data_IF_084315533910
#
_entry.id   IF_084315533910
#
_cell.length_a   1.000
_cell.length_b   1.000
_cell.length_c   1.000
_cell.angle_alpha   90.00
_cell.angle_beta   90.00
_cell.angle_gamma   90.00
#
_symmetry.space_group_name_H-M   'P 1'
#
loop_
_entity.id
_entity.type
_entity.pdbx_description
1 polymer ?
#
# COMPACT_ATOMS: atom_id res chain seq x y z
N UNK A 1 -2.62 31.18 -17.09
CA UNK A 1 -2.43 29.77 -17.06
C UNK A 1 -2.08 28.97 -15.71
N UNK A 2 -2.50 27.78 -15.82
CA UNK A 2 -2.28 26.99 -14.27
C UNK A 2 -0.76 26.55 -14.27
N UNK A 3 -0.08 26.93 -13.45
CA UNK A 3 1.11 26.26 -13.29
C UNK A 3 1.26 24.84 -12.99
N UNK A 4 -0.03 24.16 -12.09
CA UNK A 4 0.18 22.75 -12.15
C UNK A 4 0.16 21.97 -13.28
N UNK A 5 0.82 21.03 -13.04
CA UNK A 5 1.37 20.15 -13.88
C UNK A 5 1.66 20.14 -15.65
N UNK A 6 2.26 21.56 -15.53
CA UNK A 6 3.27 21.77 -16.60
C UNK A 6 4.07 22.47 -16.41
N UNK A 7 5.63 22.26 -16.54
CA UNK A 7 7.03 22.45 -16.24
C UNK A 7 7.30 23.66 -17.37
N UNK A 8 6.35 23.77 -18.52
CA UNK A 8 6.26 24.91 -19.29
C UNK A 8 6.11 26.28 -18.82
N UNK A 9 5.20 26.39 -18.00
CA UNK A 9 4.41 27.36 -17.06
C UNK A 9 5.16 27.75 -15.89
N UNK A 10 5.57 26.81 -15.31
CA UNK A 10 6.73 27.19 -13.87
C UNK A 10 7.87 27.64 -14.62
N UNK A 11 8.73 27.00 -15.35
CA UNK A 11 9.78 27.86 -16.37
C UNK A 11 9.53 29.43 -16.57
N UNK A 12 8.38 29.72 -16.78
CA UNK A 12 8.25 31.12 -16.98
C UNK A 12 8.13 32.43 -16.38
N UNK A 13 8.35 31.71 -15.06
CA UNK A 13 8.02 32.50 -14.00
C UNK A 13 9.85 31.66 -13.26
N UNK A 14 10.87 31.53 -13.66
CA UNK A 14 11.93 31.17 -13.67
C UNK A 14 12.64 32.59 -14.06
N UNK A 15 14.04 32.60 -13.51
CA UNK A 15 14.87 33.78 -13.71
C UNK A 15 15.45 33.27 -15.15
N UNK A 16 15.60 32.48 -15.81
CA UNK A 16 16.08 31.36 -17.06
C UNK A 16 16.93 31.80 -17.61
N UNK A 17 17.72 32.07 -16.09
CA UNK A 17 19.40 32.12 -16.29
C UNK A 17 20.27 30.69 -16.81
N UNK A 18 19.25 29.65 -16.03
CA UNK A 18 20.25 28.87 -15.95
C UNK A 18 21.45 28.46 -15.11
N UNK A 19 21.49 29.05 -14.35
CA UNK A 19 22.95 29.49 -13.49
C UNK A 19 23.52 27.81 -12.51
N UNK A 20 22.75 26.86 -12.37
CA UNK A 20 22.81 25.75 -11.87
C UNK A 20 22.92 25.67 -10.86
N UNK A 21 22.59 26.47 -9.67
CA UNK A 21 23.31 26.74 -8.48
C UNK A 21 21.73 26.00 -7.66
N UNK A 22 20.46 25.57 -8.32
CA UNK A 22 19.79 24.39 -7.89
C UNK A 22 20.24 22.67 -7.97
N UNK A 23 21.68 22.80 -8.08
CA UNK A 23 21.93 21.75 -8.78
C UNK A 23 21.22 20.99 -9.78
N UNK A 24 20.35 22.03 -10.93
CA UNK A 24 20.23 21.28 -12.03
C UNK A 24 20.57 21.60 -13.18
N UNK A 25 20.54 20.88 -14.16
CA UNK A 25 21.22 21.26 -15.40
C UNK A 25 20.59 22.57 -16.08
N UNK A 26 19.50 23.10 -15.78
CA UNK A 26 18.63 24.21 -16.39
C UNK A 26 17.43 24.48 -15.65
N UNK A 27 17.03 25.68 -15.72
CA UNK A 27 15.65 25.99 -15.25
C UNK A 27 14.40 25.41 -15.81
N UNK A 28 14.24 24.59 -16.96
CA UNK A 28 13.85 23.85 -17.18
C UNK A 28 13.67 22.42 -16.87
N UNK A 29 14.81 21.91 -16.54
CA UNK A 29 15.13 20.84 -15.71
C UNK A 29 14.62 20.85 -13.95
N UNK A 30 14.80 22.14 -13.61
CA UNK A 30 14.47 22.78 -12.19
C UNK A 30 12.77 22.78 -12.33
N UNK A 31 12.26 23.25 -12.98
CA UNK A 31 10.92 23.41 -13.38
C UNK A 31 10.08 21.96 -13.57
N UNK A 32 10.51 21.05 -14.50
CA UNK A 32 10.12 19.30 -14.31
C UNK A 32 10.34 18.71 -12.83
N UNK A 33 11.54 19.08 -12.32
CA UNK A 33 11.58 18.37 -11.33
C UNK A 33 10.48 18.95 -9.88
N UNK A 34 9.94 20.44 -9.89
CA UNK A 34 9.38 20.82 -8.90
C UNK A 34 8.13 20.45 -9.48
N UNK A 35 7.68 20.28 -10.43
CA UNK A 35 6.29 19.73 -11.36
C UNK A 35 6.13 18.34 -10.66
N UNK A 36 7.57 17.41 -10.95
CA UNK A 36 7.30 16.20 -10.47
C UNK A 36 6.81 15.73 -9.18
N UNK A 37 7.46 16.94 -8.14
CA UNK A 37 7.60 16.86 -6.43
C UNK A 37 9.23 16.40 -5.88
N UNK A 38 9.75 16.35 -7.20
CA UNK A 38 11.02 16.06 -6.97
C UNK A 38 12.10 17.26 -6.09
N UNK A 39 11.73 18.10 -6.66
CA UNK A 39 12.14 19.36 -5.97
C UNK A 39 11.33 20.57 -5.41
N UNK A 40 11.46 21.43 -3.79
CA UNK A 40 10.64 22.59 -4.06
C UNK A 40 10.97 23.77 -4.87
N UNK A 41 10.10 24.66 -5.01
CA UNK A 41 10.04 26.30 -5.73
C UNK A 41 11.41 27.04 -4.52
N UNK A 42 11.30 27.12 -3.32
CA UNK A 42 12.15 27.83 -2.40
C UNK A 42 13.48 27.06 -2.95
N UNK A 43 13.49 26.04 -3.63
CA UNK A 43 15.14 25.32 -3.50
C UNK A 43 16.09 26.38 -5.16
N UNK A 44 14.78 27.19 -5.66
CA UNK A 44 15.61 28.17 -6.54
C UNK A 44 16.26 29.84 -5.97
N UNK A 45 17.79 29.61 -5.10
CA UNK A 45 17.76 30.94 -4.62
C UNK A 45 17.67 32.16 -5.51
N UNK A 46 17.63 32.06 -6.52
CA UNK A 46 17.23 33.48 -7.41
C UNK A 46 16.11 33.49 -7.91
N UNK A 47 14.90 32.96 -7.10
CA UNK A 47 13.65 32.78 -7.29
C UNK A 47 13.23 34.35 -6.68
N UNK A 48 12.84 35.41 -7.31
CA UNK A 48 11.79 36.14 -6.57
C UNK A 48 11.23 36.14 -5.50
N UNK A 49 10.96 36.80 -4.30
CA UNK A 49 10.23 36.53 -2.90
C UNK A 49 8.74 36.58 -3.72
N UNK A 50 8.05 37.29 -4.55
CA UNK A 50 6.26 37.46 -4.44
C UNK A 50 6.19 36.28 -5.74
N UNK A 51 7.22 35.97 -6.73
CA UNK A 51 6.94 34.41 -7.30
C UNK A 51 7.05 33.53 -6.49
N UNK A 52 7.84 33.63 -5.51
CA UNK A 52 8.17 32.37 -4.91
C UNK A 52 6.91 32.04 -3.88
N UNK A 53 6.63 33.27 -3.67
CA UNK A 53 4.34 33.16 -2.71
C UNK A 53 3.78 32.87 -3.86
N UNK A 54 3.95 32.94 -5.09
CA UNK A 54 2.87 32.89 -6.01
C UNK A 54 2.68 31.17 -6.14
N UNK A 55 3.63 30.85 -6.54
CA UNK A 55 4.52 29.20 -6.67
C UNK A 55 4.14 28.54 -5.55
N UNK A 56 4.17 28.73 -4.68
CA UNK A 56 3.71 28.36 -3.20
C UNK A 56 2.22 28.17 -2.97
N UNK A 57 1.55 29.23 -3.17
CA UNK A 57 0.06 29.17 -3.21
C UNK A 57 -0.77 28.45 -4.64
N UNK A 58 0.19 28.66 -5.83
CA UNK A 58 -0.59 27.35 -7.02
C UNK A 58 0.22 26.19 -6.92
N UNK A 59 1.14 26.01 -6.28
CA UNK A 59 1.80 24.50 -6.44
C UNK A 59 1.90 24.21 -5.15
N UNK A 60 1.12 24.79 -4.03
CA UNK A 60 0.22 24.11 -2.65
C UNK A 60 -0.33 22.41 -3.26
N UNK A 61 0.46 21.82 -3.08
CA UNK A 61 -0.25 20.10 -2.91
C UNK A 61 -1.99 20.28 -2.39
N UNK A 62 -2.30 20.19 -3.04
CA UNK A 62 -3.71 20.26 -3.07
C UNK A 62 -3.92 19.25 -1.45
N UNK A 63 -4.09 19.45 -0.60
CA UNK A 63 -3.99 19.43 0.83
C UNK A 63 -3.26 17.76 1.02
N UNK A 64 -2.26 18.16 1.02
CA UNK A 64 -1.13 16.70 0.62
C UNK A 64 -1.42 15.66 1.08
N UNK A 65 -1.34 14.67 0.13
CA UNK A 65 -2.03 13.20 1.07
C UNK A 65 -1.37 12.47 1.66
N UNK A 66 -0.45 13.13 1.89
CA UNK A 66 0.52 12.65 3.22
C UNK A 66 -0.26 13.34 5.02
N UNK A 67 -0.58 14.67 4.48
CA UNK A 67 -1.54 15.45 5.71
C UNK A 67 -2.61 14.25 5.84
N UNK A 68 -3.43 14.63 4.36
CA UNK A 68 -4.64 13.67 4.60
C UNK A 68 -4.54 12.47 5.42
N UNK A 69 -3.70 11.52 5.23
CA UNK A 69 -3.24 10.29 5.82
C UNK A 69 -2.90 10.51 7.11
N UNK A 70 -1.86 11.68 7.65
CA UNK A 70 -1.45 11.73 9.04
C UNK A 70 -3.21 12.08 10.19
N UNK A 71 -3.79 12.85 8.98
CA UNK A 71 -5.27 13.21 9.23
C UNK A 71 -6.02 12.11 9.97
N UNK A 72 -6.36 11.13 9.36
CA UNK A 72 -7.04 10.04 9.00
C UNK A 72 -6.86 8.82 9.79
N UNK A 73 -5.27 8.87 10.20
CA UNK A 73 -4.45 7.93 10.93
C UNK A 73 -4.51 8.27 12.23
N UNK A 74 -4.68 9.89 12.55
CA UNK A 74 -4.76 10.17 14.02
C UNK A 74 -6.42 10.12 14.40
N UNK A 75 -7.76 10.26 13.51
CA UNK A 75 -9.12 9.59 13.79
C UNK A 75 -9.09 8.17 13.96
N UNK A 76 -8.56 7.63 13.18
CA UNK A 76 -8.51 6.05 13.59
C UNK A 76 -7.99 5.71 14.35
N UNK A 77 -6.90 6.44 14.82
CA UNK A 77 -6.17 6.01 16.45
C UNK A 77 -6.64 5.89 17.53
N UNK A 78 -7.61 7.34 17.56
CA UNK A 78 -8.46 7.81 18.46
C UNK A 78 -9.74 6.94 19.07
N UNK A 79 -10.28 6.69 18.05
CA UNK A 79 -11.16 5.42 17.68
C UNK A 79 -10.53 4.01 18.49
N UNK A 80 -9.74 3.66 18.08
CA UNK A 80 -9.60 2.27 18.25
C UNK A 80 -8.88 2.28 19.87
N UNK A 81 -8.14 3.25 20.57
CA UNK A 81 -7.84 3.39 21.59
C UNK A 81 -9.08 3.65 22.83
N UNK A 82 -10.09 3.89 21.75
CA UNK A 82 -11.52 3.27 22.90
C UNK A 82 -12.16 2.04 22.50
N UNK A 83 -11.26 1.21 22.30
CA UNK A 83 -11.99 -0.13 22.44
C UNK A 83 -11.66 -1.19 23.41
N UNK A 84 -12.51 -2.09 23.91
CA UNK A 84 -12.44 -3.10 24.99
C UNK A 84 -11.33 -4.17 24.17
N UNK A 85 -9.70 -4.05 24.78
CA UNK A 85 -8.83 -4.62 23.84
C UNK A 85 -8.99 -6.01 24.32
N UNK A 86 -9.36 -6.72 25.08
CA UNK A 86 -9.53 -8.45 25.92
C UNK A 86 -10.54 -8.67 24.56
N UNK A 87 -11.85 -7.99 24.32
CA UNK A 87 -12.93 -8.28 23.30
C UNK A 87 -12.05 -8.10 21.91
N UNK A 88 -11.45 -7.00 21.64
CA UNK A 88 -11.48 -7.10 20.33
C UNK A 88 -10.05 -8.40 19.98
N UNK A 89 -9.11 -8.69 20.50
CA UNK A 89 -8.24 -9.49 20.64
C UNK A 89 -8.99 -10.98 20.23
N UNK A 90 -9.97 -11.53 20.99
CA UNK A 90 -10.33 -12.47 20.39
C UNK A 90 -11.32 -12.17 19.30
N UNK A 91 -11.84 -11.01 18.88
CA UNK A 91 -12.69 -11.28 17.79
C UNK A 91 -11.85 -10.63 16.06
N UNK A 92 -10.54 -10.46 16.22
CA UNK A 92 -9.52 -9.99 15.82
C UNK A 92 -8.46 -10.93 15.26
N UNK A 93 -8.60 -12.02 15.89
CA UNK A 93 -7.44 -13.05 15.60
C UNK A 93 -6.22 -12.94 16.28
N UNK A 94 -6.48 -11.73 17.22
CA UNK A 94 -4.83 -11.02 17.97
C UNK A 94 -5.10 -11.94 19.14
N UNK A 95 -4.30 -11.38 19.60
CA UNK A 95 -4.00 -12.05 22.19
C UNK A 95 -3.27 -10.60 22.56
N UNK A 96 -3.44 -10.44 23.81
CA UNK A 96 -3.41 -9.30 24.57
C UNK A 96 -1.76 -9.63 25.24
N UNK A 97 -0.91 -8.85 25.48
CA UNK A 97 0.17 -8.78 25.87
C UNK A 97 0.50 -7.92 26.77
N UNK A 98 0.42 -8.07 28.23
CA UNK A 98 0.34 -6.96 28.61
C UNK A 98 -1.12 -5.99 28.59
N UNK A 99 -0.48 -4.93 28.68
CA UNK A 99 -1.67 -3.83 28.17
C UNK A 99 -2.26 -3.74 26.52
N UNK A 100 -1.14 -4.11 25.70
CA UNK A 100 -1.28 -4.16 24.35
C UNK A 100 -1.95 -5.28 23.63
N UNK A 101 -2.43 -4.84 22.62
CA UNK A 101 -3.20 -5.83 21.62
C UNK A 101 -1.55 -5.81 20.26
N UNK A 102 -1.29 -7.32 20.50
CA UNK A 102 -1.00 -7.63 19.65
C UNK A 102 -2.12 -8.51 18.25
N UNK A 103 -1.56 -8.32 17.19
CA UNK A 103 -2.30 -8.37 15.94
C UNK A 103 -1.17 -9.44 15.22
N UNK A 104 -1.21 -10.34 14.93
CA UNK A 104 -0.25 -11.25 13.41
C UNK A 104 -1.01 -10.72 12.24
N UNK A 105 0.49 -10.35 11.70
CA UNK A 105 -0.29 -9.72 10.06
C UNK A 105 1.61 -9.75 9.19
N UNK A 106 1.33 -10.85 8.16
CA UNK A 106 1.91 -11.49 7.22
C UNK A 106 3.39 -11.67 7.55
N UNK A 107 3.25 -12.42 9.03
CA UNK A 107 4.29 -13.31 9.23
C UNK A 107 5.01 -12.25 10.65
N UNK A 108 4.17 -10.94 11.18
CA UNK A 108 4.97 -10.28 12.26
C UNK A 108 3.56 -9.80 12.99
N UNK A 109 4.02 -9.63 14.55
CA UNK A 109 3.26 -8.96 15.38
C UNK A 109 3.44 -7.47 14.96
N UNK A 110 2.13 -6.55 15.06
CA UNK A 110 1.47 -5.26 15.52
C UNK A 110 1.05 -5.30 16.79
N UNK A 111 1.69 -4.22 17.30
CA UNK A 111 1.27 -3.92 18.90
C UNK A 111 0.29 -2.52 18.54
N UNK A 112 -1.05 -2.79 19.18
CA UNK A 112 -1.50 -1.28 19.56
C UNK A 112 -1.49 -0.70 20.80
N UNK A 113 -0.88 -0.02 21.12
CA UNK A 113 -0.88 0.73 22.49
C UNK A 113 -1.96 1.03 23.15
N UNK A 114 -2.23 1.49 24.28
CA UNK A 114 -3.57 1.84 24.50
C UNK A 114 -3.98 3.28 24.49
N UNK A 115 -3.04 4.53 23.94
CA UNK A 115 -3.38 5.31 23.53
C UNK A 115 -3.84 5.19 21.78
N UNK A 116 -3.69 4.42 21.28
CA UNK A 116 -3.86 4.34 19.66
C UNK A 116 -2.49 4.31 18.72
N UNK A 117 -1.31 4.11 19.32
CA UNK A 117 -0.21 4.17 18.42
C UNK A 117 0.17 2.72 18.43
N UNK A 118 0.43 2.35 17.01
CA UNK A 118 1.19 0.79 16.80
C UNK A 118 2.41 0.74 16.69
N UNK A 119 3.07 -0.10 16.88
CA UNK A 119 4.18 -0.61 16.66
C UNK A 119 4.51 -2.43 16.46
N UNK A 120 5.74 -2.14 15.60
CA UNK A 120 6.21 -3.06 15.38
C UNK A 120 7.70 -3.48 15.35
N UNK A 121 8.11 -4.74 15.21
CA UNK A 121 9.69 -4.93 15.10
C UNK A 121 10.27 -4.35 13.86
N UNK A 122 9.60 -4.61 12.84
CA UNK A 122 9.06 -3.39 11.35
C UNK A 122 8.74 -2.36 10.91
N UNK A 123 9.28 -1.76 10.25
CA UNK A 123 9.14 -0.31 10.01
C UNK A 123 7.13 -0.34 9.78
N UNK A 124 6.37 0.51 10.54
CA UNK A 124 4.84 0.80 10.13
C UNK A 124 4.95 1.84 9.45
N UNK A 125 4.50 2.06 8.10
CA UNK A 125 4.06 2.94 6.88
C UNK A 125 2.81 2.83 6.91
N UNK A 126 2.14 3.54 6.54
CA UNK A 126 0.68 4.33 5.51
C UNK A 126 0.41 2.98 5.43
N UNK A 127 1.22 2.40 4.63
CA UNK A 127 0.05 1.22 4.15
C UNK A 127 -0.50 0.11 4.89
N UNK A 128 0.39 0.19 5.87
CA UNK A 128 -0.25 -1.19 7.25
C UNK A 128 -0.69 -0.79 7.98
N UNK A 129 -0.25 0.71 8.42
CA UNK A 129 -0.93 1.24 9.48
C UNK A 129 -2.60 1.70 9.14
N UNK A 130 -3.05 2.62 8.32
CA UNK A 130 -4.41 2.77 7.85
C UNK A 130 -5.34 1.30 7.99
N UNK A 131 -4.74 0.21 6.98
CA UNK A 131 -5.78 -0.85 6.97
C UNK A 131 -5.65 -1.35 8.35
N UNK A 132 -4.72 -1.47 9.23
CA UNK A 132 -5.03 -2.66 10.42
C UNK A 132 -5.72 -1.65 11.33
N UNK A 133 -6.05 -0.08 11.76
CA UNK A 133 -6.57 0.39 12.20
C UNK A 133 -8.23 0.24 11.98
N UNK A 134 -8.03 -0.01 10.46
CA UNK A 134 -9.46 -0.10 10.28
C UNK A 134 -10.05 -1.54 10.33
N UNK A 135 -9.31 -2.60 10.22
CA UNK A 135 -9.22 -3.78 10.86
C UNK A 135 -10.22 -3.94 11.99
N UNK A 136 -9.07 -3.47 13.00
CA UNK A 136 -9.87 -3.41 14.54
C UNK A 136 -11.24 -2.86 14.47
N UNK A 137 -11.66 -1.71 13.84
CA UNK A 137 -13.16 -1.08 14.32
C UNK A 137 -14.31 -2.29 12.96
N UNK A 138 -13.90 -2.61 12.21
CA UNK A 138 -14.72 -3.24 11.33
C UNK A 138 -14.73 -4.79 11.30
N UNK A 139 -13.73 -5.32 11.79
CA UNK A 139 -13.98 -6.80 11.53
C UNK A 139 -14.94 -7.62 12.39
N UNK A 140 -15.63 -8.35 11.80
CA UNK A 140 -16.47 -9.02 13.05
C UNK A 140 -16.28 -10.40 13.31
N UNK A 141 -15.15 -11.02 13.02
CA UNK A 141 -14.32 -12.33 13.97
C UNK A 141 -15.03 -13.23 13.05
N UNK A 142 -15.73 -13.59 11.86
CA UNK A 142 -16.05 -14.47 11.49
C UNK A 142 -15.01 -15.53 10.54
N UNK A 143 -15.46 -16.57 10.93
CA UNK A 143 -14.32 -17.68 10.41
C UNK A 143 -14.43 -17.51 9.09
N UNK A 144 -12.99 -18.24 8.60
CA UNK A 144 -13.26 -18.83 7.24
C UNK A 144 -14.02 -19.56 6.83
N UNK A 145 -14.49 -19.76 5.51
CA UNK A 145 -15.53 -20.40 4.66
C UNK A 145 -15.06 -21.39 4.09
N UNK A 146 -13.75 -21.21 3.45
CA UNK A 146 -13.35 -21.65 2.50
C UNK A 146 -13.77 -21.63 1.03
N UNK A 147 -14.78 -20.33 0.68
CA UNK A 147 -15.43 -19.67 -0.27
C UNK A 147 -14.71 -19.05 -1.20
N UNK A 148 -13.96 -18.86 -1.80
CA UNK A 148 -13.07 -17.55 -2.62
C UNK A 148 -13.56 -17.05 -3.38
N UNK A 149 -13.81 -15.40 -3.50
CA UNK A 149 -14.51 -14.55 -4.12
C UNK A 149 -12.92 -13.57 -4.90
N UNK A 150 -13.73 -13.42 -5.81
CA UNK A 150 -12.78 -12.38 -6.71
C UNK A 150 -13.01 -10.76 -6.36
N UNK A 151 -12.14 -9.89 -5.77
CA UNK A 151 -12.13 -8.44 -5.15
C UNK A 151 -13.67 -7.94 -5.88
N UNK A 152 -14.56 -8.32 -7.14
CA UNK A 152 -15.45 -7.60 -7.49
C UNK A 152 -16.33 -8.39 -6.96
N UNK A 153 -16.18 -9.61 -6.64
CA UNK A 153 -17.50 -10.65 -5.58
C UNK A 153 -17.44 -10.13 -4.85
N UNK A 154 -16.58 -8.85 -3.82
CA UNK A 154 -17.28 -8.13 -2.77
C UNK A 154 -18.01 -7.08 -2.57
N UNK A 155 -18.59 -7.18 -1.14
CA UNK A 155 -19.61 -6.04 -1.86
C UNK A 155 -18.98 -5.04 -1.33
N UNK A 156 -19.63 -3.39 -2.52
CA UNK A 156 -18.87 -2.86 -2.81
C UNK A 156 -17.68 -2.96 -3.87
N UNK A 157 -17.18 -3.91 -3.66
CA UNK A 157 -15.82 -3.89 -4.71
C UNK A 157 -15.93 -3.89 -5.96
N UNK A 158 -16.66 -3.94 -6.87
CA UNK A 158 -16.90 -3.57 -8.10
C UNK A 158 -16.52 -2.57 -8.94
N UNK A 159 -16.71 -1.55 -8.26
CA UNK A 159 -16.00 0.03 -8.69
C UNK A 159 -14.63 -0.13 -8.74
N UNK A 160 -14.07 -1.08 -7.40
CA UNK A 160 -12.47 -0.57 -7.77
C UNK A 160 -11.45 -1.92 -7.97
N UNK A 161 -12.27 -2.70 -8.57
CA UNK A 161 -11.67 -4.14 -8.90
C UNK A 161 -10.64 -3.62 -10.31
N UNK A 162 -11.22 -2.84 -10.97
CA UNK A 162 -10.14 -2.88 -12.27
C UNK A 162 -8.53 -1.98 -12.10
N UNK A 163 -9.25 -1.25 -11.20
CA UNK A 163 -7.82 -0.83 -9.82
C UNK A 163 -6.48 -1.69 -9.28
N UNK A 164 -7.78 -2.70 -8.51
CA UNK A 164 -7.02 -3.11 -7.58
C UNK A 164 -6.43 -4.58 -8.65
N UNK A 165 -6.75 -4.85 -9.64
CA UNK A 165 -6.25 -5.52 -10.88
C UNK A 165 -5.12 -4.95 -11.18
N UNK A 166 -4.76 -3.70 -11.44
CA UNK A 166 -3.94 -3.05 -11.87
C UNK A 166 -2.99 -2.55 -11.12
N UNK A 167 -3.10 -2.54 -9.83
CA UNK A 167 -2.28 -2.27 -8.69
C UNK A 167 -1.63 -3.39 -8.01
N UNK A 168 -2.18 -4.46 -7.54
CA UNK A 168 -2.13 -5.41 -7.05
C UNK A 168 -1.74 -6.68 -7.64
N UNK A 169 -2.71 -7.32 -8.66
CA UNK A 169 -2.42 -8.62 -9.38
C UNK A 169 -1.60 -8.29 -10.35
N UNK A 170 -1.63 -7.32 -11.28
CA UNK A 170 -0.43 -7.07 -12.49
C UNK A 170 0.89 -6.81 -12.31
N UNK A 171 1.10 -6.02 -10.80
CA UNK A 171 2.51 -5.92 -10.20
C UNK A 171 3.15 -7.43 -9.60
N UNK A 172 2.13 -8.20 -8.94
CA UNK A 172 2.18 -9.07 -8.46
C UNK A 172 2.46 -10.47 -9.38
N UNK A 173 1.77 -9.86 -10.48
CA UNK A 173 2.24 -11.12 -11.44
C UNK A 173 3.44 -11.01 -12.52
N UNK A 174 3.96 -10.26 -13.10
CA UNK A 174 5.09 -9.10 -13.34
C UNK A 174 6.44 -9.69 -12.37
N UNK A 175 6.07 -9.51 -11.06
CA UNK A 175 6.95 -10.26 -9.97
C UNK A 175 7.36 -11.96 -10.25
N UNK A 176 5.84 -12.62 -10.15
CA UNK A 176 5.79 -14.18 -10.14
C UNK A 176 6.51 -14.79 -11.50
N UNK A 177 6.24 -13.70 -12.98
CA UNK A 177 7.07 -14.00 -13.90
C UNK A 177 8.75 -13.47 -13.93
N UNK A 178 8.82 -12.78 -13.42
CA UNK A 178 10.73 -12.11 -13.35
C UNK A 178 11.31 -13.12 -12.60
N UNK A 179 10.98 -12.91 -11.28
CA UNK A 179 11.37 -14.06 -10.29
C UNK A 179 11.14 -15.49 -10.18
N UNK A 180 10.14 -16.28 -10.78
CA UNK A 180 9.68 -17.04 -10.39
C UNK A 180 9.86 -17.84 -8.93
N UNK A 181 10.72 -18.36 -8.91
CA UNK A 181 11.16 -18.98 -7.17
C UNK A 181 11.40 -18.72 -6.03
N UNK A 182 12.00 -17.56 -6.19
CA UNK A 182 12.48 -16.05 -5.47
C UNK A 182 10.68 -15.71 -4.86
N UNK A 183 9.98 -15.26 -5.72
CA UNK A 183 9.13 -14.66 -5.45
C UNK A 183 7.88 -15.71 -4.60
N UNK A 184 7.90 -16.92 -4.79
CA UNK A 184 7.11 -17.74 -4.17
C UNK A 184 7.31 -18.08 -2.74
N UNK A 185 9.54 -18.25 -2.97
CA UNK A 185 9.86 -18.10 -1.34
C UNK A 185 9.79 -17.16 -0.39
N UNK A 186 9.38 -15.53 -1.34
CA UNK A 186 9.54 -14.45 -0.26
C UNK A 186 7.69 -14.39 0.30
N UNK A 187 7.03 -14.89 -0.38
CA UNK A 187 5.71 -15.16 0.61
C UNK A 187 5.96 -16.17 1.21
N UNK A 188 6.23 -17.52 1.21
CA UNK A 188 6.73 -18.74 2.32
C UNK A 188 7.22 -18.01 3.62
N UNK A 189 8.04 -16.85 3.36
CA UNK A 189 8.94 -16.14 4.77
C UNK A 189 8.00 -15.35 5.18
N UNK A 190 6.84 -14.59 4.53
CA UNK A 190 5.48 -14.00 4.80
C UNK A 190 4.94 -14.93 5.42
N UNK A 191 4.60 -16.24 5.38
CA UNK A 191 3.53 -16.72 6.34
C UNK A 191 2.56 -17.39 5.07
N UNK A 192 2.94 -17.66 3.72
CA UNK A 192 2.21 -18.02 2.89
C UNK A 192 2.33 -19.63 3.15
N UNK A 193 1.23 -20.10 2.89
CA UNK A 193 1.51 -21.86 2.41
C UNK A 193 0.91 -22.06 1.45
N UNK A 194 1.41 -23.72 0.93
CA UNK A 194 0.98 -23.38 -0.17
C UNK A 194 -0.68 -24.42 -0.06
N UNK A 195 -1.35 -24.02 -1.39
CA UNK A 195 -2.88 -24.87 -1.38
C UNK A 195 -2.51 -26.99 -1.38
N UNK A 196 -3.60 -27.39 -1.18
CA UNK A 196 -3.66 -28.51 -1.59
C UNK A 196 -4.06 -28.69 -3.12
N UNK A 197 -4.87 -27.44 -3.28
CA UNK A 197 -5.11 -27.68 -4.38
C UNK A 197 -3.64 -27.15 -6.16
N UNK A 198 -2.55 -26.72 -5.50
CA UNK A 198 -1.81 -26.26 -6.09
C UNK A 198 -0.73 -27.80 -6.93
N UNK A 199 -0.50 -26.92 -8.03
CA UNK A 199 0.13 -28.24 -9.16
C UNK A 199 1.24 -27.38 -10.12
N UNK A 200 1.89 -28.42 -11.04
CA UNK A 200 2.79 -27.48 -11.51
C UNK A 200 2.52 -26.47 -12.80
N UNK A 201 1.06 -26.54 -12.84
CA UNK A 201 0.35 -25.96 -14.27
C UNK A 201 -0.30 -24.25 -13.40
N UNK A 202 -0.21 -24.63 -11.98
CA UNK A 202 -1.17 -23.77 -11.09
C UNK A 202 -0.92 -23.52 -9.78
N UNK A 203 -0.06 -23.15 -9.59
CA UNK A 203 0.53 -22.79 -7.91
C UNK A 203 -0.43 -22.01 -7.68
N UNK A 204 -0.86 -22.41 -6.59
CA UNK A 204 -1.85 -21.60 -5.22
C UNK A 204 -1.24 -21.31 -4.32
N UNK A 205 -1.06 -19.78 -3.28
CA UNK A 205 -0.77 -20.05 -1.96
C UNK A 205 -2.09 -19.49 -0.97
N UNK A 206 -2.07 -19.41 0.10
CA UNK A 206 -3.11 -18.77 0.95
C UNK A 206 -2.22 -18.39 2.14
N UNK A 207 -2.13 -17.24 2.20
CA UNK A 207 -1.77 -16.35 3.19
C UNK A 207 -2.98 -15.28 3.93
N UNK A 208 -2.10 -14.90 5.44
CA UNK A 208 -2.90 -14.23 6.17
C UNK A 208 -2.72 -12.71 6.21
N UNK A 209 -3.13 -11.53 5.46
CA UNK A 209 -2.09 -9.82 5.65
C UNK A 209 -2.73 -9.85 6.84
N UNK A 210 -4.32 -10.60 7.29
CA UNK A 210 -5.07 -10.36 8.32
C UNK A 210 -5.31 -11.38 9.08
N UNK A 211 -5.79 -11.57 10.10
CA UNK A 211 -5.91 -13.05 10.99
C UNK A 211 -7.33 -13.37 10.25
N UNK A 212 -7.51 -12.51 10.35
CA UNK A 212 -9.69 -13.39 10.30
C UNK A 212 -9.41 -12.43 8.25
N UNK A 213 -9.09 -12.59 7.69
CA UNK A 213 -8.98 -12.37 6.57
C UNK A 213 -7.78 -12.96 5.38
N UNK A 214 -8.40 -14.08 5.13
CA UNK A 214 -7.61 -14.90 4.39
C UNK A 214 -7.56 -14.52 2.94
N UNK A 215 -6.51 -14.65 2.16
CA UNK A 215 -6.06 -14.39 0.88
C UNK A 215 -5.85 -15.50 0.03
N UNK A 216 -6.07 -15.74 -1.20
CA UNK A 216 -5.90 -17.15 -1.88
C UNK A 216 -4.98 -16.27 -3.00
N UNK A 217 -3.83 -16.73 -3.68
CA UNK A 217 -2.69 -16.06 -4.55
C UNK A 217 -2.69 -17.52 -5.53
N UNK A 218 -3.68 -17.37 -6.68
CA UNK A 218 -3.52 -18.09 -7.87
C UNK A 218 -2.71 -17.95 -8.95
N UNK A 219 -1.60 -18.67 -9.20
CA UNK A 219 -0.88 -17.92 -10.43
C UNK A 219 -0.86 -18.93 -11.49
N UNK A 220 -0.87 -18.69 -12.83
CA UNK A 220 -0.95 -20.07 -14.44
C UNK A 220 0.50 -19.22 -14.84
N UNK A 221 1.61 -19.83 -14.93
CA UNK A 221 2.58 -19.58 -15.54
C UNK A 221 2.41 -19.46 -17.26
N UNK A 222 3.02 -18.50 -17.34
CA UNK A 222 2.93 -18.91 -19.30
C UNK A 222 2.64 -19.97 -20.34
N UNK A 223 1.85 -20.10 -20.87
CA UNK A 223 1.98 -20.96 -21.62
C UNK A 223 2.47 -21.04 -23.57
N UNK A 224 2.52 -21.68 -24.15
CA UNK A 224 2.36 -21.49 -25.46
C UNK A 224 1.16 -20.50 -26.23
N UNK A 225 2.19 -19.25 -26.52
CA UNK A 225 0.76 -18.43 -27.04
C UNK A 225 0.02 -17.64 -26.08
N UNK A 226 -0.21 -17.73 -24.45
CA UNK A 226 -0.91 -17.34 -23.46
C UNK A 226 0.06 -16.40 -22.45
N UNK A 227 -0.28 -15.48 -21.66
CA UNK A 227 0.12 -14.86 -21.30
C UNK A 227 -0.28 -15.63 -20.22
N UNK A 228 0.79 -15.39 -18.80
CA UNK A 228 0.67 -15.41 -17.40
C UNK A 228 -0.28 -15.42 -16.95
N UNK A 229 -1.25 -15.62 -15.88
CA UNK A 229 -2.43 -14.77 -15.06
C UNK A 229 -1.99 -15.06 -13.93
N UNK A 230 -2.57 -14.02 -12.94
CA UNK A 230 -2.18 -14.03 -11.54
C UNK A 230 -3.70 -13.63 -10.52
N UNK A 231 -4.11 -14.53 -9.79
CA UNK A 231 -5.54 -13.75 -9.11
C UNK A 231 -5.63 -13.55 -7.43
N UNK A 232 -6.04 -12.81 -7.08
CA UNK A 232 -6.23 -12.36 -5.32
C UNK A 232 -7.55 -12.56 -5.14
N UNK A 233 -8.00 -13.77 -4.57
CA UNK A 233 -9.22 -14.39 -4.10
C UNK A 233 -9.59 -13.85 -2.82
N UNK A 234 -10.56 -14.08 -1.99
CA UNK A 234 -10.55 -12.99 -0.69
C UNK A 234 -11.89 -14.47 -0.31
N UNK A 235 -11.46 -15.13 1.23
CA UNK A 235 -12.22 -15.83 1.58
C UNK A 235 -13.72 -15.11 2.22
N UNK A 236 -14.96 -15.83 1.92
CA UNK A 236 -16.08 -14.89 2.47
C UNK A 236 -16.29 -14.09 3.35
N UNK A 237 -15.56 -14.96 4.08
CA UNK A 237 -15.59 -13.85 5.82
C UNK A 237 -15.04 -12.68 5.31
N UNK A 238 -14.65 -12.04 4.24
CA UNK A 238 -13.71 -10.83 4.38
C UNK A 238 -15.20 -9.82 4.19
N UNK A 239 -16.36 -10.34 3.67
CA UNK A 239 -17.59 -9.52 3.60
C UNK A 239 -17.19 -8.81 4.74
N UNK A 240 -17.29 -9.42 5.85
CA UNK A 240 -17.96 -9.38 7.20
C UNK A 240 -16.77 -8.95 7.96
N UNK A 241 -15.82 -8.89 7.79
CA UNK A 241 -14.62 -8.86 8.28
C UNK A 241 -13.65 -7.70 7.75
N UNK A 242 -13.62 -7.02 6.69
CA UNK A 242 -13.08 -6.39 5.94
C UNK A 242 -14.43 -5.26 5.23
N UNK A 243 -13.34 -4.24 4.67
CA UNK A 243 -14.07 -3.29 3.51
C UNK A 243 -13.27 -3.47 1.93
N UNK A 244 -13.74 -3.17 0.63
CA UNK A 244 -13.04 -3.22 -0.37
C UNK A 244 -11.67 -2.01 -0.15
N UNK A 245 -11.85 -0.85 0.32
CA UNK A 245 -11.13 -0.07 0.03
C UNK A 245 -9.79 -0.58 0.86
N UNK A 246 -10.10 -1.49 2.54
CA UNK A 246 -8.26 -1.72 3.10
C UNK A 246 -8.37 -2.48 2.49
N UNK A 247 -8.86 -3.74 1.83
CA UNK A 247 -8.29 -4.89 1.20
C UNK A 247 -7.01 -4.37 -0.48
N UNK A 248 -8.10 -2.86 -0.72
CA UNK A 248 -7.21 -2.76 -1.87
C UNK A 248 -6.00 -1.73 -1.01
N UNK A 249 -5.77 -1.40 -0.35
CA UNK A 249 -4.77 -0.49 -0.19
C UNK A 249 -3.59 -1.48 0.56
N UNK A 250 -4.06 -2.65 1.36
CA UNK A 250 -3.01 -3.99 1.65
C UNK A 250 -2.09 -4.20 0.35
N UNK A 251 -3.44 -4.93 -0.24
CA UNK A 251 -2.76 -5.73 -1.51
C UNK A 251 -2.01 -4.87 -2.18
N UNK A 252 -2.08 -3.57 -2.33
CA UNK A 252 -1.53 -2.92 -3.17
C UNK A 252 0.39 -2.38 -2.64
N UNK A 253 0.17 -2.52 -1.00
CA UNK A 253 0.91 -1.94 0.03
C UNK A 253 1.53 -3.20 -0.28
N UNK A 254 1.35 -4.23 -0.19
CA UNK A 254 2.15 -5.90 -0.43
C UNK A 254 2.60 -5.96 -1.65
N UNK A 255 2.16 -5.46 -2.40
CA UNK A 255 2.79 -5.84 -3.93
C UNK A 255 4.41 -4.78 -3.81
N UNK A 256 4.18 -3.63 -3.80
CA UNK A 256 5.11 -3.03 -3.68
C UNK A 256 6.23 -2.96 -2.80
N UNK A 257 5.72 -3.82 -1.50
CA UNK A 257 6.71 -4.26 -0.33
C UNK A 257 7.85 -5.49 -1.13
N UNK A 258 7.02 -6.39 -1.64
CA UNK A 258 7.80 -7.69 -2.55
C UNK A 258 8.36 -7.44 -3.65
N UNK A 259 7.73 -5.93 -4.42
CA UNK A 259 9.08 -5.96 -5.46
C UNK A 259 10.42 -5.26 -4.77
N UNK A 260 9.78 -4.06 -3.85
CA UNK A 260 10.95 -3.65 -3.11
C UNK A 260 12.16 -4.51 -2.76
N UNK A 261 11.22 -5.65 -1.93
CA UNK A 261 12.67 -7.05 -1.45
C UNK A 261 13.37 -7.37 -2.91
N UNK A 262 12.65 -7.88 -3.16
CA UNK A 262 13.01 -9.05 -4.69
C UNK A 262 14.02 -8.17 -5.48
N UNK A 263 13.67 -6.43 -5.76
CA UNK A 263 15.15 -5.94 -6.80
C UNK A 263 15.89 -5.57 -6.03
N UNK A 264 16.31 -5.67 -4.49
CA UNK A 264 17.15 -4.87 -3.67
C UNK A 264 18.01 -6.57 -3.21
N UNK A 265 17.44 -7.50 -3.23
CA UNK A 265 18.37 -9.04 -3.70
C UNK A 265 18.91 -9.21 -5.05
N UNK A 266 18.67 -8.58 -5.86
CA UNK A 266 18.42 -9.04 -7.26
C UNK A 266 20.06 -7.99 -7.51
N UNK A 267 20.15 -6.88 -6.89
CA UNK A 267 21.27 -6.01 -6.86
C UNK A 267 22.91 -6.03 -6.17
N UNK A 268 22.42 -7.00 -5.83
CA UNK A 268 23.52 -7.71 -5.17
C UNK A 268 24.16 -9.13 -5.89
#
# INVERSE_FOLDING_TARGET
>A
MSVKNNPYALYKLLPGDNCGRCVLPSCMAFAAAVIRGDKRAAECPALAPEVLARLEAELQPRRGLDQEQEEAAAELQAQVAALDYPQTAARVGGRLQGERLAIPCLGKDFFLEPDGRMASQCHVNPWIQLPLLRYLLVCQGKEATGEWLPFAGLPGGQAGAALFAKRCEEPLRQLADAYSADFFALLEMFGAVESPASSEENREMIFYPLPMVPFRLAYQPPEEGLASALRITFDRCAEQNANPEMLHFLGTGMAAMVEKILKRQSAC
#
